data_IF_821575387682
#
_entry.id   IF_821575387682
#
_cell.length_a   1.000
_cell.length_b   1.000
_cell.length_c   1.000
_cell.angle_alpha   90.00
_cell.angle_beta   90.00
_cell.angle_gamma   90.00
#
_symmetry.space_group_name_H-M   'P 1'
#
loop_
_entity.id
_entity.type
_entity.pdbx_description
1 polymer ?
#
# COMPACT_ATOMS: atom_id res chain seq x y z
N UNK A 1 10.20 10.22 -0.92
CA UNK A 1 8.67 10.22 -0.41
C UNK A 1 8.11 11.29 0.14
N UNK A 2 7.00 11.81 0.04
CA UNK A 2 6.42 12.98 0.38
C UNK A 2 5.85 12.26 1.46
N UNK A 3 5.70 12.93 2.56
CA UNK A 3 4.70 12.88 3.31
C UNK A 3 3.23 12.50 3.34
N UNK A 4 2.84 12.89 2.76
CA UNK A 4 1.11 12.17 1.54
C UNK A 4 0.83 11.20 1.22
N UNK A 5 2.15 10.61 0.99
CA UNK A 5 2.54 9.10 0.25
C UNK A 5 2.67 8.26 1.26
N UNK A 6 3.20 8.61 2.31
CA UNK A 6 3.14 7.68 4.01
C UNK A 6 1.74 7.94 4.40
N UNK A 7 1.22 8.81 4.28
CA UNK A 7 -0.14 9.29 4.81
C UNK A 7 -1.35 7.96 3.72
N UNK A 8 -1.19 8.12 2.94
CA UNK A 8 -1.93 6.95 1.34
C UNK A 8 -1.75 6.01 1.76
N UNK A 9 -0.44 5.34 1.79
CA UNK A 9 0.07 3.87 2.29
C UNK A 9 -0.32 3.74 3.63
N UNK A 10 -0.31 4.79 4.55
CA UNK A 10 -1.41 4.28 6.07
C UNK A 10 -2.58 3.81 5.87
N UNK A 11 -3.03 4.86 5.49
CA UNK A 11 -4.74 4.70 5.16
C UNK A 11 -5.17 3.74 4.39
N UNK A 12 -4.42 2.96 3.26
CA UNK A 12 -5.07 1.84 2.59
C UNK A 12 -4.35 0.37 3.60
N UNK A 13 -3.52 0.82 4.46
CA UNK A 13 -2.93 -0.71 5.18
C UNK A 13 -4.40 -1.02 6.67
N UNK A 14 -4.22 0.32 6.87
CA UNK A 14 -5.62 0.46 7.86
C UNK A 14 -7.29 -0.39 7.36
N UNK A 15 -7.08 0.22 5.73
CA UNK A 15 -8.48 -0.36 5.05
C UNK A 15 -8.39 -1.98 5.29
N UNK A 16 -7.30 -2.05 4.35
CA UNK A 16 -6.69 -3.83 4.24
C UNK A 16 -7.16 -4.92 5.44
N UNK A 17 -6.97 -4.39 6.82
CA UNK A 17 -6.49 -4.88 7.93
C UNK A 17 -8.08 -4.99 8.40
N UNK A 18 -9.01 -3.97 8.04
CA UNK A 18 -10.44 -4.01 8.22
C UNK A 18 -10.98 -5.48 7.81
N UNK A 19 -10.97 -5.80 6.69
CA UNK A 19 -11.32 -6.69 5.27
C UNK A 19 -10.45 -8.05 6.02
N UNK A 20 -9.54 -8.11 7.10
CA UNK A 20 -8.78 -8.91 6.84
C UNK A 20 -9.20 -10.64 7.77
N UNK A 21 -9.46 -11.62 7.14
CA UNK A 21 -9.64 -12.91 7.19
C UNK A 21 -8.06 -13.83 7.23
N UNK A 22 -8.29 -15.01 8.32
CA UNK A 22 -7.41 -15.78 8.43
C UNK A 22 -6.58 -16.10 7.43
N UNK A 23 -5.29 -15.73 6.70
CA UNK A 23 -4.57 -16.42 5.53
C UNK A 23 -4.52 -15.18 4.28
N UNK A 24 -4.90 -14.22 4.79
CA UNK A 24 -5.04 -13.19 3.71
C UNK A 24 -3.90 -12.00 3.60
N UNK A 25 -3.36 -12.71 5.21
CA UNK A 25 -1.82 -11.51 5.52
C UNK A 25 -0.71 -11.43 4.00
N UNK A 26 -0.46 -12.57 3.13
CA UNK A 26 0.09 -12.40 2.28
C UNK A 26 -0.24 -11.64 1.07
N UNK A 27 -1.35 -11.98 0.79
CA UNK A 27 -2.11 -10.92 -0.11
C UNK A 27 -2.14 -9.66 -0.24
N UNK A 28 -2.61 -9.07 1.35
CA UNK A 28 -2.21 -7.91 1.64
C UNK A 28 -1.11 -7.02 1.41
N UNK A 29 0.01 -7.81 1.91
CA UNK A 29 1.22 -7.17 1.42
C UNK A 29 1.22 -7.39 0.17
N UNK A 30 1.54 -8.43 -0.52
CA UNK A 30 1.51 -8.21 -2.19
C UNK A 30 0.74 -6.84 -2.37
N UNK A 31 -0.89 -6.51 -2.01
CA UNK A 31 -0.84 -5.63 -2.64
C UNK A 31 -0.40 -4.31 -2.31
N UNK A 32 -0.02 -4.00 -1.13
CA UNK A 32 1.11 -3.09 -0.63
C UNK A 32 2.03 -2.69 -1.29
N UNK A 33 2.95 -3.82 -1.79
CA UNK A 33 4.12 -3.80 -2.23
C UNK A 33 3.96 -3.65 -3.61
N UNK A 34 3.14 -4.05 -4.27
CA UNK A 34 2.30 -3.76 -5.50
C UNK A 34 2.38 -1.73 -5.55
N UNK A 35 1.38 -1.56 -4.75
CA UNK A 35 0.71 0.16 -4.70
C UNK A 35 2.18 0.75 -4.89
N UNK A 36 3.30 0.57 -3.67
CA UNK A 36 4.47 1.16 -3.45
C UNK A 36 5.50 0.83 -4.78
N UNK A 37 5.33 -0.23 -5.64
CA UNK A 37 6.01 -0.04 -6.69
C UNK A 37 5.54 0.62 -7.72
N UNK A 38 4.41 0.49 -8.26
CA UNK A 38 3.32 1.89 -8.69
C UNK A 38 3.61 3.26 -8.70
N UNK A 39 3.43 3.34 -7.42
CA UNK A 39 3.69 4.93 -7.01
C UNK A 39 5.15 5.72 -7.28
N UNK A 40 6.19 4.33 -6.98
CA UNK A 40 7.80 4.85 -7.28
C UNK A 40 7.75 4.99 -8.96
N UNK A 41 7.52 4.26 -9.37
CA UNK A 41 7.22 4.09 -10.86
C UNK A 41 6.58 5.55 -11.88
N UNK A 42 5.37 6.43 -11.03
CA UNK A 42 4.84 7.52 -11.40
C UNK A 42 5.51 8.67 -10.59
N UNK A 43 6.28 8.41 -9.56
CA UNK A 43 6.88 9.70 -9.09
C UNK A 43 8.71 9.49 -9.74
N UNK A 44 8.16 8.77 -10.98
CA UNK A 44 10.04 8.34 -11.34
C UNK A 44 9.98 9.25 -12.64
N UNK A 45 8.09 9.37 -13.40
CA UNK A 45 7.65 9.46 -14.50
C UNK A 45 7.42 11.52 -14.14
N UNK A 46 7.37 11.80 -13.15
CA UNK A 46 7.08 13.18 -13.14
C UNK A 46 7.82 14.36 -12.57
#
# INVERSE_FOLDING_TARGET
MSRDVIERIRDRWQKLRLCRHRGTVMTDYRILRNYVRIYQTLGETA
#
